data_IF_917279808267
#
_entry.id   IF_917279808267
#
_cell.length_a   1.000
_cell.length_b   1.000
_cell.length_c   1.000
_cell.angle_alpha   90.00
_cell.angle_beta   90.00
_cell.angle_gamma   90.00
#
_symmetry.space_group_name_H-M   'P 1'
#
loop_
_entity.id
_entity.type
_entity.pdbx_description
1 polymer ?
#
# COMPACT_ATOMS: atom_id res chain seq x y z
N UNK A 1 -19.32 20.02 -12.95
CA UNK A 1 -19.24 19.12 -11.61
C UNK A 1 -18.28 19.28 -10.44
N UNK A 2 -16.86 19.07 -11.00
CA UNK A 2 -15.61 19.36 -9.72
C UNK A 2 -15.12 21.03 -10.10
N UNK A 3 -15.04 21.63 -10.89
CA UNK A 3 -14.71 23.07 -10.81
C UNK A 3 -15.87 23.57 -10.91
N UNK A 4 -17.30 23.49 -10.66
CA UNK A 4 -17.97 24.77 -10.12
C UNK A 4 -17.71 24.59 -8.42
N UNK A 5 -17.70 23.72 -7.51
CA UNK A 5 -17.24 24.10 -6.35
C UNK A 5 -18.74 23.99 -5.46
N UNK A 6 -19.25 22.91 -6.46
CA UNK A 6 -21.14 23.10 -5.40
C UNK A 6 -21.08 22.04 -4.58
N UNK A 7 -21.49 22.54 -3.18
CA UNK A 7 -22.02 21.45 -2.62
C UNK A 7 -22.64 20.89 -2.19
N UNK A 8 -22.55 19.28 -3.19
CA UNK A 8 -23.69 18.44 -3.35
C UNK A 8 -22.37 17.40 -2.59
N UNK A 9 -23.35 16.22 -1.84
CA UNK A 9 -22.79 15.17 -1.46
C UNK A 9 -22.27 14.13 -2.85
N UNK A 10 -20.86 13.37 -2.65
CA UNK A 10 -20.47 12.77 -4.21
C UNK A 10 -20.69 11.44 -3.98
N UNK A 11 -21.41 10.77 -2.77
CA UNK A 11 -21.83 9.51 -2.45
C UNK A 11 -23.16 9.73 -1.93
N UNK A 12 -24.16 9.02 -2.13
CA UNK A 12 -25.68 9.47 -1.83
C UNK A 12 -26.54 8.24 -2.23
N UNK A 13 -27.35 7.90 -1.58
CA UNK A 13 -28.59 6.59 -2.37
C UNK A 13 -29.14 7.19 -3.15
N UNK A 14 -29.78 6.09 -4.17
CA UNK A 14 -30.76 6.70 -4.82
C UNK A 14 -32.08 7.98 -4.31
N UNK A 15 -32.77 7.60 -3.18
CA UNK A 15 -33.09 8.49 -2.94
C UNK A 15 -32.55 10.14 -2.58
N UNK A 16 -31.23 10.28 -2.85
CA UNK A 16 -30.59 11.37 -2.43
C UNK A 16 -30.08 11.35 -1.05
N UNK A 17 -30.23 10.53 -0.43
CA UNK A 17 -29.81 10.83 1.07
C UNK A 17 -28.50 10.33 0.89
N UNK A 18 -27.42 10.66 2.55
CA UNK A 18 -26.18 9.90 2.26
C UNK A 18 -26.33 9.03 3.70
N UNK A 19 -26.10 7.80 3.10
CA UNK A 19 -25.59 6.57 4.36
C UNK A 19 -24.29 6.90 4.88
N UNK A 20 -24.15 6.56 6.41
CA UNK A 20 -23.53 6.91 7.34
C UNK A 20 -22.85 5.40 7.42
N UNK A 21 -23.54 4.30 6.89
CA UNK A 21 -23.32 2.96 7.23
C UNK A 21 -22.79 2.35 6.47
N UNK A 22 -22.26 3.38 5.62
CA UNK A 22 -20.84 2.15 4.05
C UNK A 22 -20.05 1.08 5.05
N UNK A 23 -19.43 1.46 5.81
CA UNK A 23 -18.65 0.06 6.28
C UNK A 23 -19.47 -1.25 6.18
N UNK A 24 -21.16 -0.88 6.94
CA UNK A 24 -21.80 -2.06 7.04
C UNK A 24 -22.03 -2.87 5.71
N UNK A 25 -22.32 -2.20 4.73
CA UNK A 25 -22.69 -2.41 3.43
C UNK A 25 -21.08 -3.15 2.91
N UNK A 26 -20.07 -2.86 2.99
CA UNK A 26 -19.12 -3.00 2.53
C UNK A 26 -18.83 -4.68 3.65
N UNK A 27 -19.04 -4.99 4.64
CA UNK A 27 -18.94 -5.95 5.46
C UNK A 27 -19.92 -7.14 5.09
N UNK A 28 -21.29 -6.69 4.89
CA UNK A 28 -21.90 -7.55 4.19
C UNK A 28 -21.62 -8.07 2.60
N UNK A 29 -21.30 -6.98 2.16
CA UNK A 29 -20.89 -7.48 0.41
C UNK A 29 -19.65 -8.38 0.52
N UNK A 30 -18.60 -8.31 1.20
CA UNK A 30 -17.58 -8.93 1.85
C UNK A 30 -18.17 -10.70 2.59
N UNK A 31 -19.02 -10.69 3.26
CA UNK A 31 -19.43 -11.64 3.82
C UNK A 31 -20.35 -12.44 2.74
N UNK A 32 -20.89 -11.79 1.98
CA UNK A 32 -21.42 -12.79 0.92
C UNK A 32 -20.89 -13.19 -0.19
N UNK A 33 -19.79 -12.61 -0.87
CA UNK A 33 -18.37 -13.19 -1.47
C UNK A 33 -17.22 -13.89 -1.32
N UNK A 34 -17.77 -13.96 0.47
CA UNK A 34 -16.83 -15.16 0.92
C UNK A 34 -15.81 -14.77 1.33
N UNK A 35 -15.71 -13.18 0.73
CA UNK A 35 -14.21 -12.44 1.10
C UNK A 35 -13.84 -11.61 2.47
N UNK A 36 -14.60 -12.08 3.45
CA UNK A 36 -15.18 -11.61 4.71
C UNK A 36 -13.53 -11.61 5.28
N UNK A 37 -13.03 -12.68 5.42
CA UNK A 37 -11.21 -13.17 6.61
C UNK A 37 -10.34 -13.70 4.94
N UNK A 38 -9.15 -12.34 5.70
CA UNK A 38 -8.68 -12.89 5.10
C UNK A 38 -7.54 -14.75 5.48
N UNK A 39 -6.98 -14.86 4.26
CA UNK A 39 -6.44 -16.69 4.60
C UNK A 39 -5.30 -16.25 5.20
N UNK A 40 -4.29 -14.96 4.84
CA UNK A 40 -2.86 -15.07 5.22
C UNK A 40 -2.91 -14.95 7.00
N UNK A 41 -3.50 -13.71 7.09
CA UNK A 41 -3.73 -12.88 8.81
C UNK A 41 -5.20 -13.92 9.39
N UNK A 42 -6.03 -14.81 8.81
CA UNK A 42 -7.25 -14.82 9.85
C UNK A 42 -7.98 -13.52 10.18
N UNK A 43 -7.61 -12.57 9.67
CA UNK A 43 -8.41 -10.81 10.51
C UNK A 43 -9.13 -10.75 8.96
N UNK A 44 -10.40 -9.84 9.94
CA UNK A 44 -12.19 -9.25 9.08
C UNK A 44 -11.36 -8.57 8.09
N UNK A 45 -11.50 -8.17 6.83
CA UNK A 45 -11.45 -7.47 6.18
C UNK A 45 -12.49 -6.24 6.01
N UNK A 46 -11.67 -5.18 6.15
CA UNK A 46 -12.61 -3.83 6.50
C UNK A 46 -12.80 -2.66 5.32
N UNK A 47 -13.05 -1.98 4.71
CA UNK A 47 -12.49 -0.91 4.31
C UNK A 47 -11.66 0.12 4.57
N UNK A 48 -10.39 0.19 5.75
CA UNK A 48 -9.60 0.52 5.76
C UNK A 48 -8.61 -0.73 5.24
N UNK A 49 -8.76 -2.06 4.63
CA UNK A 49 -7.81 -3.00 4.16
C UNK A 49 -7.52 -2.62 2.70
N UNK A 50 -8.49 -1.51 2.22
CA UNK A 50 -8.18 -1.14 0.98
C UNK A 50 -7.56 0.22 0.79
N UNK A 51 -7.45 0.78 1.90
CA UNK A 51 -6.21 1.87 2.65
C UNK A 51 -4.92 1.14 2.48
N UNK A 52 -4.92 0.11 3.25
CA UNK A 52 -3.64 -0.88 3.09
C UNK A 52 -2.89 -1.58 1.95
N UNK A 53 -3.75 -1.50 0.82
CA UNK A 53 -3.92 -2.18 -0.36
C UNK A 53 -2.86 -1.03 -1.06
N UNK A 54 -3.78 -0.17 -1.30
CA UNK A 54 -3.00 1.33 -2.04
C UNK A 54 -1.90 1.13 -1.28
N UNK A 55 -1.81 1.93 -0.45
CA UNK A 55 -0.20 2.00 0.35
C UNK A 55 0.57 1.02 0.03
N UNK A 56 0.14 0.05 -0.13
CA UNK A 56 1.54 -1.66 -0.68
C UNK A 56 1.71 -1.33 -1.77
N UNK A 57 0.98 -0.71 -2.78
CA UNK A 57 0.95 -1.33 -4.11
C UNK A 57 1.83 0.61 -4.50
N UNK A 58 1.37 1.47 -4.33
CA UNK A 58 2.26 2.56 -4.12
C UNK A 58 3.58 2.60 -4.00
N UNK A 59 3.92 1.81 -2.58
CA UNK A 59 5.42 1.44 -1.96
C UNK A 59 6.08 0.74 -2.73
N UNK A 60 5.49 -0.62 -2.92
CA UNK A 60 5.97 -1.43 -3.59
C UNK A 60 6.20 -1.73 -5.52
N UNK A 61 5.12 -1.21 -6.02
CA UNK A 61 5.10 -1.19 -7.29
C UNK A 61 5.50 0.24 -7.99
N UNK A 62 5.09 1.28 -7.54
CA UNK A 62 5.00 2.62 -7.69
C UNK A 62 6.18 3.94 -8.11
N UNK A 63 6.76 2.84 -6.71
CA UNK A 63 8.19 3.53 -6.33
C UNK A 63 7.91 4.52 -5.42
N UNK A 64 6.80 4.76 -4.90
CA UNK A 64 6.06 6.25 -4.49
C UNK A 64 7.15 6.65 -2.86
N UNK A 65 7.52 7.96 -2.94
CA UNK A 65 8.03 8.35 -2.08
C UNK A 65 7.19 8.18 -0.87
N UNK A 66 7.64 7.81 0.46
CA UNK A 66 6.81 7.63 2.00
C UNK A 66 6.12 9.14 2.32
N UNK A 67 7.06 10.62 2.07
CA UNK A 67 6.46 11.58 1.98
C UNK A 67 5.19 11.94 1.47
N UNK A 68 5.50 11.78 0.08
CA UNK A 68 4.15 12.16 -0.70
C UNK A 68 3.13 11.10 -0.68
N UNK A 69 3.51 9.71 -0.47
CA UNK A 69 2.61 9.30 0.35
C UNK A 69 1.54 9.30 1.61
N UNK A 70 2.34 10.10 2.45
CA UNK A 70 1.70 10.63 3.87
C UNK A 70 0.92 11.51 3.16
N UNK A 71 1.64 12.35 2.71
CA UNK A 71 0.63 13.83 2.29
C UNK A 71 -0.70 13.34 1.36
N UNK A 72 -0.70 12.22 1.02
CA UNK A 72 -1.68 12.12 0.03
C UNK A 72 -2.61 11.38 0.37
N UNK A 73 -2.18 10.52 1.57
CA UNK A 73 -3.45 9.62 2.74
C UNK A 73 -3.19 10.52 3.67
N UNK A 74 -3.02 11.51 3.80
CA UNK A 74 -3.38 12.42 5.05
C UNK A 74 -3.24 11.78 6.26
N UNK A 75 -1.57 11.07 6.95
CA UNK A 75 -0.99 10.45 7.75
C UNK A 75 -0.22 11.54 7.70
N UNK A 76 0.71 11.11 9.14
CA UNK A 76 2.13 11.12 9.40
C UNK A 76 3.23 10.82 8.45
N UNK A 77 4.48 10.61 8.27
CA UNK A 77 5.10 9.84 7.90
C UNK A 77 5.77 8.71 9.08
N UNK A 78 5.91 9.06 9.86
CA UNK A 78 6.24 8.08 11.63
C UNK A 78 4.64 7.10 11.50
N UNK A 79 3.86 7.50 10.98
CA UNK A 79 2.71 6.08 10.84
C UNK A 79 2.75 5.17 10.09
N UNK A 80 3.30 6.02 8.56
CA UNK A 80 3.29 4.94 7.72
C UNK A 80 4.68 3.96 7.93
N UNK A 81 5.80 4.42 7.71
CA UNK A 81 7.02 4.10 8.49
C UNK A 81 7.14 2.41 9.51
N UNK A 82 6.10 3.32 10.86
CA UNK A 82 5.51 2.20 11.86
C UNK A 82 4.97 0.84 10.73
N UNK A 83 3.75 1.24 10.00
CA UNK A 83 2.99 0.53 9.66
C UNK A 83 3.62 -0.46 8.39
N UNK A 84 4.18 0.59 7.48
CA UNK A 84 5.61 -1.09 6.20
C UNK A 84 6.83 -0.47 6.15
N UNK A 85 7.67 -0.56 7.42
CA UNK A 85 8.87 -0.66 8.06
C UNK A 85 9.06 -1.81 7.18
N UNK A 86 8.35 -2.98 7.42
CA UNK A 86 8.87 -4.08 6.67
C UNK A 86 8.99 -4.28 5.45
N UNK A 87 7.97 -3.76 4.65
CA UNK A 87 7.91 -3.79 3.29
C UNK A 87 9.55 -2.81 2.16
N UNK A 88 10.19 -1.71 3.32
CA UNK A 88 11.30 -1.07 2.76
C UNK A 88 12.38 -1.80 3.08
N UNK A 89 12.67 -2.93 3.88
CA UNK A 89 14.21 -3.64 3.16
C UNK A 89 13.53 -4.66 2.17
N UNK A 90 12.70 -4.79 1.56
CA UNK A 90 12.27 -6.00 0.82
C UNK A 90 12.30 -4.92 -0.87
N UNK A 91 11.83 -3.68 -0.31
CA UNK A 91 12.54 -2.44 -1.39
C UNK A 91 13.69 -2.61 -1.70
N UNK A 92 14.48 -2.14 -0.90
CA UNK A 92 15.51 -2.09 -0.89
C UNK A 92 16.32 -3.38 -1.33
N UNK A 93 15.60 -4.32 -1.33
CA UNK A 93 16.60 -5.44 -2.07
C UNK A 93 17.94 -5.54 -2.50
N UNK A 94 17.46 -4.68 -3.62
CA UNK A 94 19.17 -4.75 -4.69
C UNK A 94 19.89 -3.81 -3.88
N UNK A 95 19.40 -2.95 -3.21
CA UNK A 95 20.58 -2.13 -2.25
C UNK A 95 20.94 -3.35 -1.46
N UNK A 96 20.30 -3.46 -0.60
CA UNK A 96 20.91 -4.42 0.78
C UNK A 96 21.86 -5.72 0.65
N UNK A 97 21.48 -6.31 -0.68
CA UNK A 97 21.93 -7.83 -1.15
C UNK A 97 22.83 -7.54 -1.86
N UNK A 98 23.43 -6.29 -2.12
CA UNK A 98 24.28 -5.89 -3.31
C UNK A 98 24.23 -7.29 -4.35
N UNK A 99 25.33 -7.41 -5.70
CA UNK A 99 25.74 -7.68 -6.66
C UNK A 99 26.36 -9.47 -6.06
N UNK A 100 26.35 -9.71 -4.86
CA UNK A 100 27.21 -10.62 -4.33
C UNK A 100 26.62 -12.11 -4.37
N UNK A 101 25.10 -12.06 -5.06
CA UNK A 101 24.16 -13.47 -5.20
C UNK A 101 24.02 -13.26 -6.31
N UNK A 102 24.13 -12.63 -7.40
CA UNK A 102 24.23 -12.81 -9.29
C UNK A 102 25.55 -13.28 -9.62
N UNK A 103 26.72 -13.44 -9.33
CA UNK A 103 27.94 -13.47 -9.46
C UNK A 103 28.18 -14.95 -9.15
N UNK A 104 28.96 -15.71 -10.16
CA UNK A 104 29.85 -17.08 -9.09
C UNK A 104 30.73 -16.28 -8.26
N UNK A 105 31.19 -17.25 -7.72
CA UNK A 105 32.65 -16.94 -6.62
C UNK A 105 33.73 -16.23 -6.97
N UNK A 106 33.88 -16.49 -8.62
CA UNK A 106 35.11 -16.60 -9.38
C UNK A 106 34.76 -14.66 -9.79
N UNK A 107 33.62 -14.11 -10.58
CA UNK A 107 32.98 -13.56 -10.72
C UNK A 107 33.19 -12.28 -10.21
N UNK A 108 32.87 -12.19 -8.90
CA UNK A 108 33.12 -11.19 -7.82
C UNK A 108 34.21 -11.16 -7.24
N UNK A 109 35.18 -11.77 -7.29
CA UNK A 109 36.45 -11.83 -7.10
C UNK A 109 37.83 -10.69 -7.89
N UNK A 110 37.13 -11.32 -9.27
CA UNK A 110 37.49 -10.41 -10.32
C UNK A 110 37.25 -9.49 -11.04
N UNK A 111 35.95 -8.60 -10.62
CA UNK A 111 36.03 -6.94 -10.58
C UNK A 111 36.01 -6.27 -8.75
N UNK A 112 36.72 -7.10 -8.44
CA UNK A 112 37.89 -6.19 -6.63
C UNK A 112 39.10 -5.97 -7.53
N UNK A 113 39.57 -7.19 -8.51
CA UNK A 113 41.23 -6.20 -8.80
C UNK A 113 41.05 -5.67 -9.57
N UNK A 114 39.98 -4.93 -10.37
CA UNK A 114 40.10 -3.34 -11.38
C UNK A 114 40.00 -2.43 -10.59
N UNK A 115 39.71 -2.22 -9.57
CA UNK A 115 39.43 -0.90 -8.96
C UNK A 115 40.58 -0.34 -7.94
N UNK A 116 41.74 -0.28 -8.64
CA UNK A 116 42.74 0.12 -8.04
C UNK A 116 43.31 1.05 -9.36
#
# INVERSE_FOLDING_TARGET
MLKQRVDLPVFRLPDGTVSKNIHQTFRKFLTDTGLITCPRTGQNRTLYSLRHTYATFALLNDGMDIHALAVQMGTSIGMIERHYSHLTPRLKKDMLTGKRYELSRDEFDGHTETRE
#
